data_IF_182593272471
#
_entry.id   IF_182593272471
#
_cell.length_a   1.000
_cell.length_b   1.000
_cell.length_c   1.000
_cell.angle_alpha   90.00
_cell.angle_beta   90.00
_cell.angle_gamma   90.00
#
_symmetry.space_group_name_H-M   'P 1'
#
loop_
_entity.id
_entity.type
_entity.pdbx_description
1 polymer ?
#
# COMPACT_ATOMS: atom_id res chain seq x y z
N UNK A 1 15.15 0.92 -16.18
CA UNK A 1 16.03 1.41 -14.89
C UNK A 1 15.57 0.42 -14.00
N UNK A 2 15.51 -0.17 -12.75
CA UNK A 2 14.87 -0.38 -11.75
C UNK A 2 14.89 0.30 -10.82
N UNK A 3 13.43 0.22 -10.27
CA UNK A 3 13.31 0.93 -9.09
C UNK A 3 12.88 -0.04 -7.76
N UNK A 4 12.47 0.73 -6.91
CA UNK A 4 11.92 0.01 -5.52
C UNK A 4 10.41 -0.27 -5.72
N UNK A 5 9.35 -0.85 -5.88
CA UNK A 5 7.80 -0.64 -5.59
C UNK A 5 7.38 -0.76 -4.64
N UNK A 6 6.97 -0.12 -4.10
CA UNK A 6 5.98 -0.20 -2.72
C UNK A 6 4.72 0.16 -2.46
N UNK A 7 3.94 -0.82 -2.56
CA UNK A 7 2.59 -1.23 -2.24
C UNK A 7 2.22 -0.59 -1.25
N UNK A 8 1.49 0.27 -0.59
CA UNK A 8 1.22 1.04 0.35
C UNK A 8 -0.66 0.46 0.41
N UNK A 9 -1.06 -0.07 1.69
CA UNK A 9 -2.04 -0.17 1.77
C UNK A 9 -2.68 -0.15 3.13
N UNK A 10 -4.16 -0.06 3.66
CA UNK A 10 -4.27 -0.10 5.17
C UNK A 10 -5.76 0.30 4.92
N UNK A 11 -5.68 0.28 6.34
CA UNK A 11 -7.14 1.19 6.81
C UNK A 11 -7.89 2.16 6.40
N UNK A 12 -8.93 2.32 6.40
CA UNK A 12 -9.53 3.66 5.45
C UNK A 12 -9.60 4.47 6.82
N UNK A 13 -9.37 4.37 7.91
CA UNK A 13 -9.30 5.05 9.17
C UNK A 13 -7.76 5.76 9.75
N UNK A 14 -6.90 5.01 9.02
CA UNK A 14 -5.97 5.19 9.51
C UNK A 14 -4.94 6.46 9.12
N UNK A 15 -4.62 7.47 9.98
CA UNK A 15 -4.43 9.24 9.91
C UNK A 15 -3.11 9.26 10.24
N UNK A 16 -1.85 8.22 10.63
CA UNK A 16 -1.17 8.25 11.49
C UNK A 16 0.62 8.39 10.24
N UNK A 17 0.13 9.90 9.47
CA UNK A 17 1.76 10.22 8.17
C UNK A 17 2.61 9.99 8.89
N UNK A 18 3.38 10.60 9.86
CA UNK A 18 4.44 10.14 10.49
C UNK A 18 4.94 8.59 10.82
N UNK A 19 4.19 8.23 10.97
CA UNK A 19 4.29 6.79 11.29
C UNK A 19 4.39 6.07 9.79
N UNK A 20 3.61 6.45 8.70
CA UNK A 20 3.81 5.58 7.17
C UNK A 20 4.71 6.25 6.43
N UNK A 21 5.42 7.66 7.31
CA UNK A 21 6.53 8.24 6.76
C UNK A 21 7.91 7.37 6.93
N UNK A 22 7.67 7.79 8.61
CA UNK A 22 9.01 6.78 9.05
C UNK A 22 9.23 5.43 9.03
N UNK A 23 7.88 4.49 7.89
CA UNK A 23 8.11 3.00 8.10
C UNK A 23 8.60 2.61 6.31
N UNK A 24 8.23 4.08 5.82
CA UNK A 24 8.62 4.12 4.13
C UNK A 24 10.25 4.49 3.97
N UNK A 25 10.40 5.58 4.92
CA UNK A 25 12.08 5.77 5.03
C UNK A 25 13.03 4.85 5.43
N UNK A 26 12.30 4.01 6.01
CA UNK A 26 13.06 2.54 6.85
C UNK A 26 13.62 1.91 5.88
N UNK A 27 12.64 1.67 4.97
CA UNK A 27 12.81 0.37 3.94
C UNK A 27 13.54 0.93 2.78
N UNK A 28 13.33 2.38 2.82
CA UNK A 28 14.12 2.84 1.59
C UNK A 28 15.96 2.34 2.05
N UNK A 29 15.58 2.98 3.13
CA UNK A 29 17.11 3.45 3.84
C UNK A 29 18.19 1.94 3.71
N UNK A 30 16.83 0.65 4.29
CA UNK A 30 17.44 -0.33 4.63
C UNK A 30 17.95 -1.36 3.49
N UNK A 31 16.84 -0.66 2.32
CA UNK A 31 17.19 -1.48 0.83
C UNK A 31 18.42 -1.02 -0.01
N UNK A 32 18.93 0.61 0.06
CA UNK A 32 19.53 1.40 -0.97
C UNK A 32 19.10 2.10 -2.28
N UNK A 33 18.12 1.84 -1.96
CA UNK A 33 17.05 2.48 -3.34
C UNK A 33 16.72 3.81 -3.58
N UNK A 34 17.46 4.98 -4.26
CA UNK A 34 17.19 5.77 -4.56
C UNK A 34 15.71 6.17 -5.49
N UNK A 35 15.62 5.31 -6.57
CA UNK A 35 14.04 5.47 -7.21
C UNK A 35 12.81 4.73 -7.14
N UNK A 36 11.86 5.08 -6.66
CA UNK A 36 11.16 4.73 -5.62
C UNK A 36 9.82 4.69 -6.60
N UNK A 37 8.94 4.04 -6.56
CA UNK A 37 7.45 4.08 -7.20
C UNK A 37 6.88 3.54 -6.05
N UNK A 38 5.38 4.42 -5.66
CA UNK A 38 4.71 3.87 -4.93
C UNK A 38 3.43 3.11 -5.34
N UNK A 39 3.06 2.25 -5.09
CA UNK A 39 1.85 1.88 -5.85
C UNK A 39 0.18 1.74 -5.02
N UNK A 40 -0.60 2.23 -5.12
CA UNK A 40 -1.93 2.57 -4.41
C UNK A 40 -2.59 2.43 -4.85
N UNK A 41 -3.74 2.07 -3.67
CA UNK A 41 -5.55 1.51 -4.56
C UNK A 41 -6.13 2.49 -4.34
N UNK A 42 -5.85 3.97 -3.66
CA UNK A 42 -6.52 5.07 -4.06
C UNK A 42 -7.92 5.01 -3.01
N UNK A 43 -7.68 4.15 -2.11
CA UNK A 43 -8.87 4.33 -0.76
C UNK A 43 -8.22 5.35 0.17
N UNK A 44 -9.51 6.10 0.85
CA UNK A 44 -9.13 6.81 1.99
C UNK A 44 -8.41 5.80 2.71
N UNK A 45 -7.81 7.18 3.52
CA UNK A 45 -6.59 6.53 4.89
C UNK A 45 -4.80 5.87 4.25
N UNK A 46 -4.93 4.75 4.15
CA UNK A 46 -3.12 4.46 4.35
C UNK A 46 -3.25 4.78 3.02
N UNK A 47 -4.07 4.37 1.98
CA UNK A 47 -3.80 4.43 0.39
C UNK A 47 -3.60 5.78 0.35
N UNK A 48 -3.96 7.01 0.24
CA UNK A 48 -3.90 8.33 0.15
C UNK A 48 -2.63 8.95 0.99
N UNK A 49 -2.37 8.08 2.25
CA UNK A 49 -1.37 8.99 2.89
C UNK A 49 -0.07 8.55 1.94
N UNK A 50 0.07 7.47 1.06
CA UNK A 50 1.36 6.61 0.17
C UNK A 50 1.35 7.52 -0.42
N UNK A 51 0.23 7.96 -1.35
CA UNK A 51 0.71 9.22 -2.45
C UNK A 51 0.95 10.16 -1.79
N UNK A 52 0.33 10.60 -1.15
CA UNK A 52 0.75 11.92 -0.32
C UNK A 52 2.51 11.71 0.10
N UNK A 53 3.12 10.92 0.67
CA UNK A 53 4.60 10.18 0.43
C UNK A 53 5.18 10.46 -0.68
N UNK A 54 4.15 10.17 -1.66
CA UNK A 54 5.24 9.80 -2.94
C UNK A 54 5.31 11.44 -3.41
N UNK A 55 4.24 12.38 -3.50
CA UNK A 55 4.17 13.92 -3.86
C UNK A 55 5.27 14.64 -3.03
N UNK A 56 5.50 14.10 -1.32
CA UNK A 56 6.36 15.07 -0.71
C UNK A 56 7.89 14.92 -1.22
N UNK A 57 8.43 13.31 -1.19
CA UNK A 57 9.47 13.25 -1.37
C UNK A 57 9.59 12.98 -3.40
N UNK A 58 9.19 13.80 -4.37
CA UNK A 58 9.30 13.38 -5.62
C UNK A 58 9.50 12.16 -6.15
N UNK A 59 8.59 10.93 -5.67
CA UNK A 59 8.13 9.72 -5.67
C UNK A 59 7.34 9.53 -7.05
N UNK A 60 7.40 8.48 -7.60
CA UNK A 60 6.28 8.27 -9.06
C UNK A 60 5.06 7.74 -8.02
N UNK A 61 3.76 7.56 -8.12
CA UNK A 61 3.03 7.05 -7.85
C UNK A 61 2.09 6.26 -9.03
N UNK A 62 1.82 5.03 -8.52
CA UNK A 62 1.21 3.96 -9.60
C UNK A 62 -0.76 3.76 -9.03
N UNK A 63 -1.28 4.53 -9.36
CA UNK A 63 -3.14 4.57 -8.67
C UNK A 63 -3.97 3.41 -9.47
N UNK A 64 -4.43 2.38 -8.44
CA UNK A 64 -5.85 1.48 -9.46
C UNK A 64 -6.50 2.14 -8.62
N UNK A 65 -7.51 3.07 -8.82
CA UNK A 65 -8.75 3.37 -8.50
C UNK A 65 -9.56 1.84 -9.04
N UNK A 66 -10.49 1.18 -7.50
CA UNK A 66 -11.57 0.52 -7.83
C UNK A 66 -12.56 0.83 -8.66
N UNK A 67 -12.72 0.08 -9.41
CA UNK A 67 -13.65 0.63 -10.58
C UNK A 67 -15.54 -0.24 -10.39
N UNK A 68 -16.04 0.60 -8.64
CA UNK A 68 -17.31 -0.12 -8.15
C UNK A 68 -18.49 0.00 -9.02
N UNK A 69 -18.51 1.27 -10.31
CA UNK A 69 -20.04 1.44 -10.62
C UNK A 69 -19.79 0.22 -11.70
N UNK A 70 -18.63 -0.24 -12.22
CA UNK A 70 -18.45 -1.72 -13.22
C UNK A 70 -18.60 -2.83 -12.56
N UNK A 71 -18.42 -2.79 -11.13
CA UNK A 71 -18.00 -4.25 -10.99
C UNK A 71 -18.47 -4.74 -9.26
N UNK A 72 -18.85 -3.24 -8.67
CA UNK A 72 -19.84 -3.69 -7.70
C UNK A 72 -18.66 -4.29 -6.20
N UNK A 73 -19.53 -5.22 -5.50
CA UNK A 73 -18.46 -5.61 -4.51
C UNK A 73 -17.45 -6.44 -5.09
N UNK A 74 -17.09 -6.46 -6.43
CA UNK A 74 -15.73 -7.26 -6.71
C UNK A 74 -14.80 -5.95 -6.83
N UNK A 75 -15.10 -5.13 -6.79
CA UNK A 75 -13.92 -4.15 -7.56
C UNK A 75 -12.53 -3.71 -6.82
N UNK A 76 -12.97 -4.10 -5.66
CA UNK A 76 -12.05 -3.95 -4.40
C UNK A 76 -11.17 -4.79 -4.57
N UNK A 77 -11.73 -6.04 -4.41
CA UNK A 77 -10.36 -7.24 -4.84
C UNK A 77 -9.81 -7.66 -6.11
N UNK A 78 -10.74 -7.67 -7.26
CA UNK A 78 -9.91 -6.95 -8.18
C UNK A 78 -9.03 -5.74 -8.81
N UNK A 79 -9.40 -4.77 -8.09
CA UNK A 79 -8.32 -3.88 -7.73
C UNK A 79 -6.93 -4.24 -6.79
N UNK A 80 -6.69 -5.19 -5.90
CA UNK A 80 -6.23 -5.59 -5.37
C UNK A 80 -4.96 -6.96 -5.72
N UNK A 81 -5.56 -7.41 -6.71
CA UNK A 81 -5.13 -8.07 -7.37
C UNK A 81 -4.20 -7.43 -8.71
N UNK A 82 -5.01 -6.64 -9.21
CA UNK A 82 -4.04 -5.75 -10.29
C UNK A 82 -2.90 -5.17 -9.84
N UNK A 83 -3.14 -4.72 -8.33
CA UNK A 83 -1.62 -4.26 -7.96
C UNK A 83 -0.79 -5.09 -7.46
N UNK A 84 -0.88 -6.15 -6.88
CA UNK A 84 -0.26 -7.40 -6.97
C UNK A 84 0.29 -7.77 -8.08
N UNK A 85 -0.25 -7.88 -9.16
CA UNK A 85 -0.14 -8.49 -10.47
C UNK A 85 0.97 -7.39 -10.80
N UNK A 86 0.82 -6.36 -10.58
CA UNK A 86 1.53 -5.31 -10.89
C UNK A 86 3.23 -4.96 -10.84
N UNK A 87 3.33 -5.14 -9.41
CA UNK A 87 4.54 -5.51 -8.05
C UNK A 87 5.26 -6.83 -8.73
N UNK A 88 4.48 -7.84 -9.10
CA UNK A 88 4.88 -8.86 -9.16
C UNK A 88 5.92 -9.23 -10.40
N UNK A 89 5.45 -8.27 -11.53
CA UNK A 89 6.36 -8.32 -12.73
C UNK A 89 7.98 -7.86 -12.73
N UNK A 90 7.75 -7.30 -11.25
CA UNK A 90 9.37 -6.18 -11.02
C UNK A 90 10.29 -7.19 -9.94
N UNK A 91 11.60 -7.00 -9.79
CA UNK A 91 12.43 -7.84 -9.15
C UNK A 91 12.79 -7.46 -7.69
N UNK A 92 12.53 -5.65 -7.36
CA UNK A 92 12.53 -5.18 -6.40
C UNK A 92 11.24 -4.47 -5.88
N UNK A 93 10.47 -5.30 -5.33
CA UNK A 93 9.38 -5.14 -4.78
C UNK A 93 8.71 -5.36 -3.22
N UNK A 94 8.17 -4.69 -2.63
CA UNK A 94 7.79 -4.52 -1.18
C UNK A 94 5.93 -4.08 -1.01
N UNK A 95 5.22 -5.00 0.21
CA UNK A 95 4.10 -4.42 0.17
C UNK A 95 4.24 -3.99 1.93
N UNK A 96 3.71 -2.31 2.13
CA UNK A 96 3.66 -2.25 3.68
C UNK A 96 2.11 -1.89 4.14
N UNK A 97 2.03 -2.36 4.82
CA UNK A 97 0.12 -2.82 4.99
C UNK A 97 0.03 -1.99 6.39
N UNK A 98 -0.93 -0.96 6.58
CA UNK A 98 -1.16 -0.40 7.91
C UNK A 98 -2.15 -1.11 8.70
N UNK A 99 -2.42 -1.87 9.45
CA UNK A 99 -3.76 -2.87 9.74
C UNK A 99 -4.11 -2.16 11.19
N UNK A 100 -5.42 -2.84 11.06
CA UNK A 100 -6.22 -2.79 12.38
C UNK A 100 -6.93 -3.83 12.15
N UNK A 101 -8.08 -4.09 13.60
CA UNK A 101 -8.97 -5.41 13.70
C UNK A 101 -9.79 -5.04 12.81
N UNK A 102 -10.28 -4.00 11.80
CA UNK A 102 -11.27 -3.55 10.45
C UNK A 102 -11.06 -3.91 9.49
N UNK A 103 -9.58 -4.36 9.38
CA UNK A 103 -8.87 -3.92 7.98
C UNK A 103 -9.14 -5.36 7.10
N UNK A 104 -10.42 -5.62 6.48
CA UNK A 104 -10.65 -6.60 5.73
C UNK A 104 -10.09 -6.61 4.00
N UNK A 105 -10.34 -5.74 3.69
CA UNK A 105 -9.78 -5.29 1.99
C UNK A 105 -8.66 -5.42 2.15
N UNK A 106 -7.37 -4.68 3.27
CA UNK A 106 -6.07 -4.94 3.27
C UNK A 106 -5.48 -6.47 3.71
N UNK A 107 -6.31 -7.10 4.34
CA UNK A 107 -5.62 -8.77 4.72
C UNK A 107 -5.79 -8.91 3.63
N UNK A 108 -6.85 -9.11 2.21
CA UNK A 108 -6.89 -9.81 1.48
C UNK A 108 -5.73 -9.35 0.26
N UNK A 109 -4.95 -7.89 0.44
CA UNK A 109 -4.06 -7.83 -0.27
C UNK A 109 -2.79 -8.32 0.20
N UNK A 110 -2.96 -8.62 1.46
CA UNK A 110 -1.27 -8.93 2.25
C UNK A 110 -1.38 -10.80 1.51
N UNK A 111 -2.70 -11.47 1.68
CA UNK A 111 -2.67 -12.91 1.45
C UNK A 111 -2.11 -12.84 0.17
N UNK A 112 -2.60 -12.29 -0.81
CA UNK A 112 -2.52 -12.04 -2.32
C UNK A 112 -0.42 -11.49 -2.34
N UNK A 113 -0.44 -10.86 -2.21
CA UNK A 113 1.12 -10.54 -1.72
C UNK A 113 1.98 -11.81 -1.46
N UNK A 114 1.45 -12.22 0.17
CA UNK A 114 2.13 -13.99 0.10
C UNK A 114 1.95 -15.30 -0.41
N UNK A 115 0.59 -14.98 -1.12
CA UNK A 115 0.93 -16.10 -2.04
C UNK A 115 1.84 -16.33 -3.34
N UNK A 116 2.03 -14.75 -4.01
CA UNK A 116 3.07 -14.54 -4.59
C UNK A 116 4.73 -14.24 -4.35
N UNK A 117 4.70 -14.55 -2.79
CA UNK A 117 6.24 -14.89 -2.28
C UNK A 117 6.87 -13.16 -2.12
N UNK A 118 6.10 -12.41 -1.85
CA UNK A 118 6.31 -10.60 -1.71
C UNK A 118 6.58 -10.68 -0.65
N UNK A 119 7.43 -9.92 0.28
CA UNK A 119 8.00 -9.69 1.65
C UNK A 119 6.07 -8.44 1.60
N UNK A 120 5.97 -8.59 3.09
CA UNK A 120 5.19 -7.84 3.38
C UNK A 120 5.46 -7.43 4.75
N UNK A 121 5.36 -6.17 5.10
CA UNK A 121 5.57 -5.74 6.28
C UNK A 121 4.37 -4.51 7.01
N UNK A 122 3.91 -5.79 7.71
CA UNK A 122 2.23 -4.63 9.02
C UNK A 122 2.98 -4.47 9.55
N UNK A 123 2.43 -3.16 9.82
CA UNK A 123 2.19 -2.47 10.94
C UNK A 123 0.97 -1.94 11.30
N UNK A 124 0.89 -2.18 12.77
CA UNK A 124 -0.56 -2.42 13.52
C UNK A 124 -1.20 -1.00 13.96
N UNK A 125 -2.36 -0.90 14.09
CA UNK A 125 -2.80 1.09 14.50
C UNK A 125 -3.82 0.53 15.16
N UNK A 126 -3.94 1.75 16.13
CA UNK A 126 -5.22 1.52 17.14
C UNK A 126 -6.54 2.75 16.43
N UNK A 127 -7.30 2.18 16.16
CA UNK A 127 -8.36 3.52 15.82
C UNK A 127 -9.04 4.07 17.07
N UNK A 128 -8.88 5.30 17.30
CA UNK A 128 -8.95 5.60 18.59
C UNK A 128 -10.65 6.58 18.34
N UNK A 129 -11.45 5.62 18.96
CA UNK A 129 -13.31 6.03 19.06
C UNK A 129 -13.19 7.88 19.56
N UNK A 130 -13.32 8.84 18.93
CA UNK A 130 -13.71 10.29 19.74
C UNK A 130 -15.14 10.02 20.68
N UNK A 131 -15.09 10.00 21.71
CA UNK A 131 -16.30 10.05 22.80
C UNK A 131 -17.65 11.49 22.38
#
# INVERSE_FOLDING_TARGET
>A
MDKLRILVCGGRHFADYDLLEETINGVIAESGWEDIEIVSGHCAGADRLGELYAEKHNAQAKIFPAEWEKYGKRAGPMRNKQMVDYISGFENKIVIAFVSAKTKGTRNTIALAKKANIRVIEKEYIIIDKP
#
